data_IF_217279140068
#
_entry.id   IF_217279140068
#
_cell.length_a   1.000
_cell.length_b   1.000
_cell.length_c   1.000
_cell.angle_alpha   90.00
_cell.angle_beta   90.00
_cell.angle_gamma   90.00
#
_symmetry.space_group_name_H-M   'P 1'
#
loop_
_entity.id
_entity.type
_entity.pdbx_description
1 polymer ?
#
# COMPACT_ATOMS: atom_id res chain seq x y z
N UNK A 1 5.85 7.63 29.87
CA UNK A 1 5.27 6.95 28.71
C UNK A 1 3.72 6.95 27.74
N UNK A 2 3.07 7.61 28.76
CA UNK A 2 1.77 8.20 28.22
C UNK A 2 1.85 8.97 26.54
N UNK A 3 2.64 10.12 27.00
CA UNK A 3 3.47 10.85 25.58
C UNK A 3 4.09 10.16 24.67
N UNK A 4 4.81 9.90 24.64
CA UNK A 4 4.99 8.28 23.54
C UNK A 4 4.42 7.66 22.90
N UNK A 5 3.49 7.26 23.90
CA UNK A 5 2.66 6.48 22.90
C UNK A 5 1.21 7.32 22.02
N UNK A 6 0.93 8.89 22.45
CA UNK A 6 0.42 9.93 22.23
C UNK A 6 1.27 10.13 21.23
N UNK A 7 2.30 10.41 20.79
CA UNK A 7 3.54 10.77 19.64
C UNK A 7 3.25 10.02 18.53
N UNK A 8 3.35 8.26 18.99
CA UNK A 8 3.62 6.97 18.29
C UNK A 8 2.17 7.32 17.30
N UNK A 9 0.78 7.11 18.08
CA UNK A 9 -0.53 7.71 17.37
C UNK A 9 -0.34 8.32 16.25
N UNK A 10 -0.05 9.67 16.96
CA UNK A 10 -0.13 10.78 15.94
C UNK A 10 0.41 10.95 14.85
N UNK A 11 1.88 10.10 14.83
CA UNK A 11 2.70 9.94 13.67
C UNK A 11 2.09 9.20 12.90
N UNK A 12 2.01 7.87 13.69
CA UNK A 12 0.32 6.62 12.41
C UNK A 12 -0.05 7.47 11.37
N UNK A 13 -1.20 8.18 12.38
CA UNK A 13 -2.85 8.78 11.79
C UNK A 13 -1.62 10.03 10.77
N UNK A 14 -0.66 10.24 10.39
CA UNK A 14 -0.16 10.98 9.86
C UNK A 14 0.47 10.62 8.76
N UNK A 15 0.15 9.41 8.93
CA UNK A 15 0.73 8.22 7.49
C UNK A 15 -0.07 7.72 6.93
N UNK A 16 -1.47 6.90 7.83
CA UNK A 16 -3.03 6.73 6.98
C UNK A 16 -3.58 7.78 6.64
N UNK A 17 -3.23 9.09 6.74
CA UNK A 17 -3.57 10.07 6.11
C UNK A 17 -3.37 10.50 4.27
N UNK A 18 -1.46 10.47 4.49
CA UNK A 18 -0.86 10.65 3.41
C UNK A 18 -1.56 8.90 2.56
N UNK A 19 -1.27 7.84 3.40
CA UNK A 19 -1.93 6.42 1.92
C UNK A 19 -3.36 6.84 1.65
N UNK A 20 -3.97 7.25 2.32
CA UNK A 20 -5.54 7.51 2.33
C UNK A 20 -5.22 8.18 0.41
N UNK A 21 -4.45 9.21 0.09
CA UNK A 21 -4.31 10.12 -0.77
C UNK A 21 -4.18 9.05 -2.28
N UNK A 22 -3.28 8.05 -1.90
CA UNK A 22 -3.18 6.98 -3.09
C UNK A 22 -3.89 6.35 -3.68
N UNK A 23 -5.25 5.38 -3.08
CA UNK A 23 -6.32 5.22 -3.57
C UNK A 23 -7.13 6.55 -4.45
N UNK A 24 -6.88 7.44 -4.07
CA UNK A 24 -7.82 8.80 -4.60
C UNK A 24 -7.01 9.05 -5.59
N UNK A 25 -5.68 9.23 -5.46
CA UNK A 25 -4.98 9.65 -6.87
C UNK A 25 -4.94 8.24 -7.93
N UNK A 26 -4.90 7.22 -7.87
CA UNK A 26 -4.92 6.21 -8.75
C UNK A 26 -6.87 5.90 -9.28
N UNK A 27 -7.60 6.50 -8.41
CA UNK A 27 -9.16 6.41 -9.29
C UNK A 27 -8.95 7.63 -10.18
N UNK A 28 -8.70 9.02 -9.89
CA UNK A 28 -8.71 9.89 -11.02
C UNK A 28 -7.63 9.65 -12.13
N UNK A 29 -6.37 8.90 -12.06
CA UNK A 29 -5.98 8.22 -13.36
C UNK A 29 -6.36 7.19 -13.52
N UNK A 30 -7.58 6.19 -13.42
CA UNK A 30 -8.54 5.73 -14.16
C UNK A 30 -9.04 6.28 -14.47
N UNK A 31 -9.67 7.62 -14.52
CA UNK A 31 -10.74 8.32 -14.92
C UNK A 31 -10.16 9.03 -16.09
N UNK A 32 -9.46 9.76 -15.59
CA UNK A 32 -8.72 10.36 -16.62
C UNK A 32 -7.70 9.75 -17.90
N UNK A 33 -8.11 8.02 -17.67
CA UNK A 33 -7.31 7.52 -19.35
C UNK A 33 -6.00 6.85 -19.02
N UNK A 34 -5.49 7.77 -18.06
CA UNK A 34 -3.84 7.51 -18.00
C UNK A 34 -3.18 6.00 -17.10
N UNK A 35 -4.41 5.23 -16.61
CA UNK A 35 -4.09 4.05 -15.94
C UNK A 35 -4.81 3.24 -16.83
N UNK A 36 -4.92 2.32 -17.58
CA UNK A 36 -5.48 1.42 -18.18
C UNK A 36 -5.78 0.29 -17.14
N UNK A 37 -6.94 -0.69 -17.43
CA UNK A 37 -6.93 -1.55 -17.06
C UNK A 37 -6.32 -3.20 -17.07
N UNK A 38 -5.30 -3.01 -18.27
CA UNK A 38 -4.21 -3.54 -18.87
C UNK A 38 -3.01 -3.60 -17.73
N UNK A 39 -2.86 -2.15 -17.23
CA UNK A 39 -1.91 -1.47 -16.58
C UNK A 39 -2.05 -2.13 -15.14
N UNK A 40 -3.39 -2.07 -14.57
CA UNK A 40 -3.72 -2.44 -13.27
C UNK A 40 -3.50 -3.98 -13.25
N UNK A 41 -3.98 -4.58 -14.48
CA UNK A 41 -3.79 -6.10 -14.18
C UNK A 41 -2.34 -6.76 -14.31
N UNK A 42 -1.49 -5.64 -14.83
CA UNK A 42 0.32 -5.75 -14.81
C UNK A 42 0.55 -5.56 -13.66
N UNK A 43 0.36 -4.60 -12.34
CA UNK A 43 0.46 -4.15 -11.53
C UNK A 43 0.24 -5.47 -10.43
N UNK A 44 -1.29 -5.89 -10.69
CA UNK A 44 -1.20 -7.23 -10.15
C UNK A 44 -0.59 -8.20 -9.99
N UNK A 45 -0.09 -8.89 -11.21
CA UNK A 45 0.51 -9.63 -11.67
C UNK A 45 1.95 -9.53 -10.72
N UNK A 46 2.74 -8.00 -10.73
CA UNK A 46 4.05 -7.94 -10.03
C UNK A 46 3.68 -8.19 -8.81
N UNK A 47 2.75 -7.19 -7.60
CA UNK A 47 2.58 -7.97 -6.63
C UNK A 47 2.33 -9.13 -6.41
N UNK A 48 1.41 -9.84 -7.09
CA UNK A 48 1.72 -11.53 -6.63
C UNK A 48 2.94 -11.76 -6.75
N UNK A 49 3.71 -11.78 -7.48
CA UNK A 49 5.21 -12.31 -7.83
C UNK A 49 5.69 -12.16 -6.58
N UNK A 50 5.50 -10.38 -6.62
CA UNK A 50 6.19 -10.15 -4.89
C UNK A 50 5.71 -10.99 -3.80
N UNK A 51 4.74 -11.00 -3.71
CA UNK A 51 4.21 -11.86 -2.65
C UNK A 51 4.17 -13.37 -2.27
N UNK A 52 4.74 -13.97 -3.77
CA UNK A 52 5.23 -15.38 -4.05
C UNK A 52 6.59 -15.57 -3.74
N UNK A 53 7.74 -14.17 -4.07
CA UNK A 53 8.75 -14.08 -3.55
C UNK A 53 9.10 -14.35 -1.96
N UNK A 54 8.43 -13.01 -1.32
CA UNK A 54 8.65 -12.89 -0.18
C UNK A 54 8.12 -14.27 0.63
N UNK A 55 7.00 -14.70 0.62
CA UNK A 55 6.27 -16.26 1.15
C UNK A 55 7.45 -17.62 0.28
N UNK A 56 8.15 -17.25 -0.24
CA UNK A 56 9.63 -18.54 -0.59
C UNK A 56 10.60 -18.15 0.15
N UNK A 57 11.36 -16.81 0.24
CA UNK A 57 12.03 -16.01 1.20
C UNK A 57 11.91 -16.37 2.71
N UNK A 58 10.79 -16.62 2.60
CA UNK A 58 10.72 -17.36 4.09
C UNK A 58 10.43 -15.86 5.19
N UNK A 59 9.66 -14.98 4.33
CA UNK A 59 9.71 -13.45 5.30
C UNK A 59 8.13 -13.58 5.35
N UNK A 60 7.59 -14.59 5.72
CA UNK A 60 6.14 -14.47 6.00
C UNK A 60 6.63 -14.87 7.67
N UNK A 61 5.91 -13.66 8.30
CA UNK A 61 5.52 -13.56 10.04
C UNK A 61 5.13 -15.29 10.35
N UNK A 62 5.76 -15.91 10.77
CA UNK A 62 4.97 -16.81 11.08
C UNK A 62 3.97 -16.32 12.52
N UNK A 63 3.08 -16.04 12.64
CA UNK A 63 2.32 -15.72 13.56
C UNK A 63 0.66 -15.94 13.36
#
# INVERSE_FOLDING_TARGET
>A
EAEYRAEEQKNRALVVLAEADVPKAMADAFRLGNFGIMDYYNMKNVISDTDMRSSIAGDTPKT
#
